data_IF_805106136958
#
_entry.id   IF_805106136958
#
_cell.length_a   1.000
_cell.length_b   1.000
_cell.length_c   1.000
_cell.angle_alpha   90.00
_cell.angle_beta   90.00
_cell.angle_gamma   90.00
#
_symmetry.space_group_name_H-M   'P 1'
#
loop_
_entity.id
_entity.type
_entity.pdbx_description
1 polymer ?
#
# COMPACT_ATOMS: atom_id res chain seq x y z
N UNK A 1 -12.74 6.66 -2.68
CA UNK A 1 -12.61 7.66 -4.14
C UNK A 1 -13.11 8.77 -4.61
N UNK A 2 -12.04 9.86 -4.44
CA UNK A 2 -12.85 11.06 -4.50
C UNK A 2 -12.74 11.03 -6.23
N UNK A 3 -13.90 12.04 -6.62
CA UNK A 3 -14.79 11.64 -7.75
C UNK A 3 -13.55 11.70 -8.89
N UNK A 4 -13.87 11.00 -10.31
CA UNK A 4 -12.83 11.08 -11.17
C UNK A 4 -11.31 10.39 -11.26
N UNK A 5 -10.70 10.15 -10.20
CA UNK A 5 -9.45 9.95 -10.19
C UNK A 5 -9.73 8.26 -10.50
N UNK A 6 -8.55 7.61 -10.86
CA UNK A 6 -8.20 6.17 -11.55
C UNK A 6 -7.28 5.61 -10.09
N UNK A 7 -7.28 4.77 -9.78
CA UNK A 7 -6.65 3.68 -8.87
C UNK A 7 -5.39 4.59 -8.83
N UNK A 8 -4.24 4.51 -9.43
CA UNK A 8 -3.34 4.98 -9.80
C UNK A 8 -3.12 6.35 -9.21
N UNK A 9 -3.52 7.48 -9.51
CA UNK A 9 -3.28 8.41 -9.04
C UNK A 9 -4.53 8.44 -7.10
N UNK A 10 -5.41 7.59 -7.44
CA UNK A 10 -5.80 7.93 -6.05
C UNK A 10 -4.26 6.95 -5.16
N UNK A 11 -3.80 6.10 -5.41
CA UNK A 11 -2.77 5.52 -4.84
C UNK A 11 -0.96 6.64 -4.46
N UNK A 12 -1.07 7.65 -5.39
CA UNK A 12 -0.11 8.73 -5.03
C UNK A 12 -0.48 9.55 -4.54
N UNK A 13 -1.94 10.20 -5.08
CA UNK A 13 -2.80 11.20 -3.91
C UNK A 13 -2.34 10.52 -2.29
N UNK A 14 -2.42 9.13 -1.86
CA UNK A 14 -2.63 8.51 -0.45
C UNK A 14 -1.17 8.68 0.03
N UNK A 15 -0.29 8.29 -0.73
CA UNK A 15 0.93 8.54 -0.65
C UNK A 15 1.63 9.82 0.00
N UNK A 16 1.30 10.93 -0.20
CA UNK A 16 1.38 12.17 -0.39
C UNK A 16 0.39 12.64 1.13
N UNK A 17 -0.53 12.30 1.12
CA UNK A 17 -1.41 12.71 1.97
C UNK A 17 -1.48 11.98 3.67
N UNK A 18 -1.11 10.66 3.41
CA UNK A 18 -0.92 9.66 4.88
C UNK A 18 0.93 9.89 4.76
N UNK A 19 1.69 9.66 4.08
CA UNK A 19 2.90 9.89 4.30
C UNK A 19 3.65 11.13 3.91
N UNK A 20 3.15 12.20 3.10
CA UNK A 20 4.03 13.57 3.03
C UNK A 20 5.15 12.92 2.02
N UNK A 21 4.90 12.21 0.84
CA UNK A 21 5.75 11.82 -0.17
C UNK A 21 4.96 12.75 -1.49
N UNK A 22 6.08 13.30 -1.62
CA UNK A 22 6.23 13.84 -2.72
C UNK A 22 6.03 13.23 -4.28
N UNK A 23 4.68 13.26 -5.00
CA UNK A 23 4.41 12.03 -5.92
C UNK A 23 5.65 12.05 -6.88
N UNK A 24 6.08 13.35 -7.16
CA UNK A 24 7.20 13.23 -8.46
C UNK A 24 9.02 12.29 -8.16
N UNK A 25 8.54 12.39 -6.77
CA UNK A 25 9.68 11.28 -6.52
C UNK A 25 9.17 9.69 -6.35
N UNK A 26 8.14 9.55 -6.66
CA UNK A 26 7.73 8.16 -6.95
C UNK A 26 7.61 7.60 -8.55
N UNK A 27 7.94 6.49 -8.48
CA UNK A 27 8.01 5.71 -9.43
C UNK A 27 6.76 4.81 -9.56
N UNK A 28 5.65 4.75 -9.91
CA UNK A 28 4.27 3.78 -9.91
C UNK A 28 4.43 3.10 -11.01
N UNK A 29 4.83 1.59 -10.54
CA UNK A 29 4.16 0.27 -11.43
C UNK A 29 2.93 -0.28 -11.46
N UNK A 30 2.96 -0.86 -12.33
CA UNK A 30 1.87 -1.88 -12.23
C UNK A 30 0.91 -2.61 -11.16
N UNK A 31 -0.59 -2.61 -11.09
CA UNK A 31 -1.49 -3.02 -10.20
C UNK A 31 -0.32 -4.75 -9.87
N UNK A 32 0.07 -5.03 -8.72
CA UNK A 32 0.67 -6.27 -8.40
C UNK A 32 -0.38 -6.69 -7.93
N UNK A 33 -1.39 -6.68 -6.90
CA UNK A 33 -2.39 -7.38 -6.38
C UNK A 33 -3.74 -6.75 -6.14
N UNK A 34 -5.19 -7.63 -5.50
CA UNK A 34 -6.19 -7.10 -4.81
C UNK A 34 -6.98 -7.79 -3.77
N UNK A 35 -7.23 -7.50 -3.22
CA UNK A 35 -8.20 -7.59 -1.66
C UNK A 35 -10.12 -6.82 -2.20
N UNK A 36 -10.67 -8.29 -1.60
CA UNK A 36 -12.09 -7.60 -1.47
C UNK A 36 -12.27 -8.02 -0.11
N UNK A 37 -12.87 -7.18 0.83
CA UNK A 37 -13.24 -7.49 2.04
C UNK A 37 -15.13 -7.14 2.62
N UNK A 38 -15.94 -8.09 3.08
CA UNK A 38 -16.81 -7.07 3.54
C UNK A 38 -16.62 -6.34 5.14
N UNK A 39 -16.73 -5.12 4.94
CA UNK A 39 -17.18 -4.44 6.08
C UNK A 39 -18.62 -3.80 6.24
N UNK A 40 -18.29 -3.36 7.75
CA UNK A 40 -19.58 -2.40 8.24
C UNK A 40 -18.98 -1.36 8.70
N UNK A 41 -19.70 0.04 8.22
CA UNK A 41 -19.28 1.17 7.81
C UNK A 41 -20.66 2.10 8.34
N UNK A 42 -20.52 2.65 9.78
CA UNK A 42 -21.64 3.67 9.74
C UNK A 42 -22.80 2.71 10.29
N UNK A 43 -22.51 1.24 10.02
CA UNK A 43 -23.75 -0.05 10.71
C UNK A 43 -24.19 -0.40 9.29
N UNK A 44 -23.48 -0.03 8.01
CA UNK A 44 -23.97 -0.42 6.42
C UNK A 44 -22.86 -1.41 6.20
N UNK A 45 -23.43 -2.34 5.57
CA UNK A 45 -22.47 -3.27 4.99
C UNK A 45 -21.98 -2.84 3.42
N UNK A 46 -20.29 -2.83 3.28
CA UNK A 46 -20.09 -2.50 2.33
C UNK A 46 -18.62 -3.35 2.17
N UNK A 47 -18.46 -3.17 0.48
CA UNK A 47 -17.49 -4.52 0.06
C UNK A 47 -16.68 -3.28 -0.24
N UNK A 48 -15.53 -3.13 0.14
CA UNK A 48 -14.03 -3.12 0.05
C UNK A 48 -13.57 -3.27 -0.60
N UNK A 49 -12.90 -2.95 -1.83
CA UNK A 49 -11.96 -3.51 -2.77
C UNK A 49 -10.48 -2.64 -2.95
N UNK A 50 -9.95 -3.21 -2.34
CA UNK A 50 -8.10 -2.30 -2.64
C UNK A 50 -7.54 -3.06 -3.65
N UNK A 51 -6.37 -2.36 -4.26
CA UNK A 51 -5.17 -2.32 -4.99
C UNK A 51 -4.29 -2.21 -4.11
N UNK A 52 -2.95 -2.90 -4.90
CA UNK A 52 -1.80 -2.93 -4.74
C UNK A 52 -1.27 -2.57 -5.39
N UNK A 53 -0.16 -1.57 -5.43
CA UNK A 53 0.85 -0.98 -6.66
C UNK A 53 2.06 -0.70 -6.02
N UNK A 54 3.08 -1.30 -6.73
CA UNK A 54 4.64 -1.18 -6.18
C UNK A 54 4.97 0.35 -6.66
N UNK A 55 5.44 1.08 -5.44
CA UNK A 55 5.92 2.36 -5.80
C UNK A 55 7.36 2.47 -5.51
N UNK A 56 8.11 3.17 -6.26
CA UNK A 56 9.59 3.09 -5.99
C UNK A 56 9.85 4.27 -5.78
N UNK A 57 10.65 4.67 -4.67
CA UNK A 57 10.85 5.78 -3.81
C UNK A 57 12.33 5.63 -2.80
N UNK A 58 12.61 6.77 -2.63
CA UNK A 58 13.74 6.83 -1.71
C UNK A 58 13.06 6.66 -0.09
N UNK A 59 13.87 5.97 0.91
CA UNK A 59 14.10 6.17 2.14
C UNK A 59 13.26 7.49 2.83
N UNK A 60 13.86 8.41 2.29
CA UNK A 60 13.86 9.93 2.76
C UNK A 60 12.63 10.91 1.90
N UNK A 61 12.24 10.04 0.89
CA UNK A 61 10.93 10.76 0.22
C UNK A 61 9.65 10.56 1.32
N UNK A 62 10.30 9.61 2.56
CA UNK A 62 8.49 9.56 3.04
C UNK A 62 8.77 10.98 4.24
N UNK A 63 8.08 11.75 4.53
CA UNK A 63 7.93 12.72 5.27
C UNK A 63 6.45 12.79 5.90
N UNK A 64 6.76 12.34 7.03
CA UNK A 64 5.37 12.28 7.40
C UNK A 64 5.14 13.69 8.28
N UNK A 65 6.13 14.44 8.80
CA UNK A 65 5.82 16.25 9.28
C UNK A 65 5.21 16.79 7.72
N UNK A 66 4.68 16.36 6.79
CA UNK A 66 4.39 16.88 5.53
C UNK A 66 3.07 16.30 5.24
N UNK A 67 2.73 15.25 6.03
CA UNK A 67 1.11 14.34 5.36
C UNK A 67 0.38 15.61 6.08
N UNK A 68 -0.74 15.55 5.17
CA UNK A 68 -1.66 16.11 5.22
C UNK A 68 -2.93 15.73 6.38
N UNK A 69 -3.10 14.41 5.95
CA UNK A 69 -4.35 13.40 6.45
C UNK A 69 -3.50 11.89 6.75
N UNK A 70 -2.87 12.02 8.20
CA UNK A 70 -2.35 10.91 8.85
C UNK A 70 -2.74 9.20 9.27
N UNK A 71 -3.64 9.82 9.14
CA UNK A 71 -5.49 8.49 9.41
C UNK A 71 -4.75 7.88 10.25
N UNK A 72 -4.50 8.00 11.39
CA UNK A 72 -4.18 7.86 12.86
C UNK A 72 -2.65 6.64 12.72
N UNK A 73 -2.04 6.63 11.21
CA UNK A 73 -0.75 6.30 11.67
C UNK A 73 0.28 6.89 12.63
N UNK A 74 0.49 5.92 13.66
CA UNK A 74 1.16 6.30 14.64
C UNK A 74 3.19 6.00 14.41
N UNK A 75 3.29 5.18 13.61
CA UNK A 75 4.97 5.42 13.48
C UNK A 75 4.66 4.51 11.77
N UNK A 76 6.09 5.12 11.29
CA UNK A 76 6.54 3.94 10.27
C UNK A 76 8.06 3.83 10.09
N UNK A 77 8.03 2.67 9.47
CA UNK A 77 9.96 2.04 9.32
C UNK A 77 9.94 1.53 8.04
N UNK A 78 11.00 1.27 7.52
CA UNK A 78 11.56 0.34 6.32
C UNK A 78 11.95 -1.15 7.12
N UNK A 79 11.37 -1.37 6.20
CA UNK A 79 12.05 -3.30 6.45
C UNK A 79 12.43 -3.76 5.31
N UNK A 80 13.78 -4.75 6.13
CA UNK A 80 13.88 -5.66 5.05
C UNK A 80 12.79 -6.87 4.95
N UNK A 81 13.11 -7.68 3.83
CA UNK A 81 12.35 -9.02 3.65
C UNK A 81 12.24 -9.93 4.77
N UNK A 82 14.02 -9.87 5.69
CA UNK A 82 13.96 -10.74 7.05
C UNK A 82 13.17 -10.06 7.92
N UNK A 83 13.36 -9.03 8.04
CA UNK A 83 12.87 -8.50 9.17
C UNK A 83 11.35 -8.79 9.49
N UNK A 84 10.59 -8.58 7.90
CA UNK A 84 9.46 -8.83 7.89
C UNK A 84 8.92 -10.36 8.46
N UNK A 85 9.60 -10.95 7.77
CA UNK A 85 9.32 -12.65 8.39
C UNK A 85 9.55 -12.85 10.17
N UNK A 86 10.62 -12.16 10.22
CA UNK A 86 11.47 -12.66 11.89
C UNK A 86 9.83 -11.72 13.22
N UNK A 87 9.46 -10.15 12.41
CA UNK A 87 8.57 -9.67 13.53
C UNK A 87 7.54 -10.56 14.02
N UNK A 88 7.59 -10.38 15.41
CA UNK A 88 6.06 -10.45 15.94
C UNK A 88 4.60 -9.55 15.58
N UNK A 89 5.18 -8.85 15.09
CA UNK A 89 3.98 -7.78 14.63
C UNK A 89 3.10 -8.61 13.42
N UNK A 90 1.69 -7.73 13.50
CA UNK A 90 0.51 -8.83 12.47
C UNK A 90 0.83 -7.65 11.60
N UNK A 91 0.99 -8.48 10.28
CA UNK A 91 1.27 -7.74 8.94
C UNK A 91 0.16 -8.14 8.49
N UNK A 92 -0.93 -7.34 7.85
CA UNK A 92 -1.67 -7.40 6.81
C UNK A 92 -1.59 -6.59 5.32
N UNK A 93 -2.37 -6.79 4.61
CA UNK A 93 -3.22 -8.14 3.97
C UNK A 93 -2.50 -9.43 4.40
N UNK A 94 -3.51 -10.21 4.65
CA UNK A 94 -2.30 -12.09 4.38
C UNK A 94 -2.21 -12.17 3.06
N UNK A 95 -0.66 -12.23 3.39
CA UNK A 95 -0.03 -12.60 2.30
C UNK A 95 0.69 -11.88 1.32
N UNK A 96 0.60 -10.37 1.83
CA UNK A 96 1.71 -9.33 1.76
C UNK A 96 3.10 -9.99 1.34
N UNK A 97 3.40 -10.24 2.62
CA UNK A 97 5.16 -11.57 2.48
C UNK A 97 5.14 -12.31 1.62
N UNK A 98 4.26 -12.73 0.72
CA UNK A 98 4.76 -14.20 0.27
C UNK A 98 4.91 -13.13 -1.01
N UNK A 99 3.77 -11.62 -1.09
CA UNK A 99 4.04 -10.98 -2.60
C UNK A 99 5.15 -10.22 -2.46
N UNK A 100 5.84 -9.66 -1.44
CA UNK A 100 7.09 -9.22 -1.63
C UNK A 100 8.28 -10.15 -1.95
N UNK A 101 8.02 -11.34 -1.45
CA UNK A 101 9.24 -12.06 -1.62
C UNK A 101 9.11 -12.78 -3.25
N UNK A 102 7.87 -12.89 -3.16
CA UNK A 102 7.86 -13.24 -5.08
C UNK A 102 8.28 -12.17 -6.05
N UNK A 103 7.83 -11.40 -5.57
CA UNK A 103 8.50 -10.15 -6.31
C UNK A 103 9.63 -9.63 -6.34
N UNK A 104 10.84 -9.81 -5.37
CA UNK A 104 12.16 -9.80 -5.02
C UNK A 104 12.79 -11.17 -5.82
N UNK A 105 11.55 -12.12 -5.68
CA UNK A 105 12.73 -13.18 -6.30
C UNK A 105 12.18 -13.66 -8.11
N UNK A 106 10.88 -13.07 -8.28
CA UNK A 106 10.86 -13.59 -9.57
C UNK A 106 10.19 -12.09 -10.99
N UNK A 107 9.95 -11.13 -10.10
CA UNK A 107 9.58 -9.40 -10.56
C UNK A 107 8.18 -9.50 -10.56
N UNK A 108 7.56 -8.49 -10.99
CA UNK A 108 6.42 -8.56 -10.67
C UNK A 108 5.34 -9.63 -11.37
N UNK A 109 4.19 -9.88 -11.31
CA UNK A 109 2.85 -10.86 -11.20
C UNK A 109 2.86 -10.39 -12.89
N UNK A 110 2.59 -11.61 -13.59
CA UNK A 110 2.35 -10.55 -15.06
C UNK A 110 0.54 -10.34 -15.10
N UNK A 111 -0.11 -10.72 -14.25
CA UNK A 111 -1.63 -10.55 -13.51
C UNK A 111 -2.02 -10.07 -12.48
N UNK A 112 -2.24 -9.21 -11.68
CA UNK A 112 -2.63 -8.64 -10.30
C UNK A 112 -3.29 -10.24 -9.48
N UNK A 113 -2.77 -10.46 -8.53
CA UNK A 113 -2.71 -11.61 -7.52
C UNK A 113 -4.03 -11.14 -6.59
N UNK A 114 -4.74 -12.28 -5.97
CA UNK A 114 -5.72 -11.58 -4.54
C UNK A 114 -5.08 -12.29 -3.48
N UNK A 115 -5.06 -11.26 -2.94
CA UNK A 115 -4.90 -11.68 -1.17
C UNK A 115 -6.06 -11.69 -0.50
N UNK A 116 -5.67 -12.25 0.47
CA UNK A 116 -6.75 -12.31 1.41
C UNK A 116 -7.50 -11.19 2.50
#
# INVERSE_FOLDING_TARGET
METEEDHAAAALRELREELGVDEKNVALGTQLAQRSQEQTVGGRGVRQVERYFLAHLGPADADPARATQPDNIQAHRWWTLQELRETPETIYPDGLLGLIAGLLANGAPKCPITLR
#
